data_IF_875654927740
#
_entry.id   IF_875654927740
#
_cell.length_a   1.000
_cell.length_b   1.000
_cell.length_c   1.000
_cell.angle_alpha   90.00
_cell.angle_beta   90.00
_cell.angle_gamma   90.00
#
_symmetry.space_group_name_H-M   'P 1'
#
loop_
_entity.id
_entity.type
_entity.pdbx_description
1 polymer ?
#
# COMPACT_ATOMS: atom_id res chain seq x y z
N UNK A 1 -10.36 -13.64 -16.44
CA UNK A 1 -10.04 -12.23 -16.60
C UNK A 1 -9.92 -11.95 -14.91
N UNK A 2 -8.83 -11.91 -14.96
CA UNK A 2 -8.21 -11.32 -13.25
C UNK A 2 -8.94 -10.33 -12.21
N UNK A 3 -9.61 -10.89 -11.55
CA UNK A 3 -9.85 -9.82 -10.63
C UNK A 3 -8.86 -9.24 -9.73
N UNK A 4 -9.10 -7.95 -9.45
CA UNK A 4 -8.20 -6.82 -9.45
C UNK A 4 -9.15 -6.61 -7.94
N UNK A 5 -7.89 -6.87 -6.78
CA UNK A 5 -8.28 -6.76 -5.11
C UNK A 5 -7.40 -5.74 -4.53
N UNK A 6 -8.00 -4.81 -3.76
CA UNK A 6 -7.30 -4.06 -3.20
C UNK A 6 -6.11 -3.97 -2.67
N UNK A 7 -5.95 -5.46 -2.39
CA UNK A 7 -4.08 -5.56 -1.90
C UNK A 7 -3.71 -5.85 -3.08
N UNK A 8 -3.69 -6.51 -4.52
CA UNK A 8 -3.04 -6.05 -5.67
C UNK A 8 -3.04 -4.78 -6.06
N UNK A 9 -3.58 -3.55 -6.08
CA UNK A 9 -3.63 -2.59 -6.32
C UNK A 9 -2.75 -2.12 -5.29
N UNK A 10 -2.31 -2.30 -4.03
CA UNK A 10 -1.64 -1.34 -3.22
C UNK A 10 -0.05 -2.03 -3.34
N UNK A 11 0.08 -3.44 -4.26
CA UNK A 11 1.37 -3.63 -4.59
C UNK A 11 1.50 -3.24 -5.86
N UNK A 12 0.59 -2.83 -7.10
CA UNK A 12 0.98 -2.70 -8.27
C UNK A 12 1.40 -0.66 -7.84
N UNK A 13 0.83 -0.12 -6.90
CA UNK A 13 0.84 0.87 -6.96
C UNK A 13 2.51 1.19 -6.05
N UNK A 14 2.90 0.73 -5.16
CA UNK A 14 4.12 0.68 -4.53
C UNK A 14 5.06 -0.09 -5.28
N UNK A 15 5.19 -0.68 -6.13
CA UNK A 15 5.82 -0.62 -7.05
C UNK A 15 5.83 0.25 -8.57
N UNK A 16 4.93 0.97 -8.54
CA UNK A 16 5.21 1.65 -9.68
C UNK A 16 5.78 3.09 -9.29
N UNK A 17 5.31 3.32 -7.79
CA UNK A 17 6.77 4.45 -7.62
C UNK A 17 7.81 3.98 -7.08
N UNK A 18 8.52 2.99 -7.06
CA UNK A 18 9.92 2.23 -7.08
C UNK A 18 10.00 2.25 -5.46
N UNK A 19 8.76 1.70 -4.86
CA UNK A 19 9.24 1.48 -3.30
C UNK A 19 9.25 0.44 -2.93
N UNK A 20 10.09 -0.15 -1.70
CA UNK A 20 9.70 -1.42 -0.82
C UNK A 20 8.53 -1.63 -0.08
N UNK A 21 8.18 -2.45 0.29
CA UNK A 21 7.24 -2.05 1.45
C UNK A 21 7.57 -2.15 2.97
N UNK A 22 8.94 -1.94 3.11
CA UNK A 22 9.53 -1.19 4.28
C UNK A 22 9.50 0.14 3.93
N UNK A 23 9.62 0.89 2.72
CA UNK A 23 9.54 2.47 2.70
C UNK A 23 8.50 2.98 2.65
N UNK A 24 7.20 2.11 2.40
CA UNK A 24 5.93 2.04 2.42
C UNK A 24 5.42 2.44 4.27
N UNK A 25 5.82 1.29 4.73
CA UNK A 25 5.17 1.16 6.11
C UNK A 25 6.01 2.41 6.70
N UNK A 26 7.58 2.68 6.44
CA UNK A 26 8.10 3.96 7.11
C UNK A 26 6.60 5.31 6.78
N UNK A 27 6.62 5.16 5.65
CA UNK A 27 6.19 6.43 5.54
C UNK A 27 4.88 6.71 6.08
N UNK A 28 4.15 5.13 6.19
CA UNK A 28 2.64 5.44 6.81
C UNK A 28 2.66 5.41 8.14
N UNK A 29 4.05 5.30 9.01
CA UNK A 29 4.35 4.77 10.07
C UNK A 29 3.35 4.06 10.83
N UNK A 30 3.86 2.61 9.60
CA UNK A 30 3.56 1.38 10.69
C UNK A 30 4.19 0.17 10.17
N UNK A 31 3.96 -0.94 10.61
CA UNK A 31 5.33 -2.02 10.28
C UNK A 31 5.02 -2.98 8.94
N UNK A 32 6.42 -2.93 8.70
CA UNK A 32 6.37 -3.84 7.30
C UNK A 32 5.38 -4.59 7.87
N UNK A 33 5.24 -5.12 8.52
CA UNK A 33 4.19 -6.79 8.36
C UNK A 33 2.97 -6.25 7.96
N UNK A 34 2.33 -5.09 8.32
CA UNK A 34 0.99 -4.38 7.88
C UNK A 34 0.84 -3.98 6.59
N UNK A 35 1.71 -3.68 6.38
CA UNK A 35 1.98 -3.26 4.52
C UNK A 35 1.69 -4.58 4.05
N UNK A 36 2.29 -5.70 4.17
CA UNK A 36 2.80 -7.03 3.68
C UNK A 36 1.19 -7.57 3.98
N UNK A 37 0.85 -7.40 4.96
CA UNK A 37 -0.82 -8.14 5.15
C UNK A 37 -1.62 -7.62 3.85
N UNK A 38 -1.54 -6.23 3.99
CA UNK A 38 -2.47 -5.35 2.73
C UNK A 38 -2.27 -5.90 1.48
N UNK A 39 -1.27 -6.51 1.25
CA UNK A 39 -0.75 -6.78 -0.15
C UNK A 39 -1.33 -7.91 -0.64
N UNK A 40 -1.61 -8.79 0.37
CA UNK A 40 -2.49 -10.31 0.36
C UNK A 40 -3.21 -10.46 0.93
N UNK A 41 -4.18 -9.30 1.06
CA UNK A 41 -5.89 -9.11 1.09
C UNK A 41 -5.95 -9.75 2.60
N UNK A 42 -4.70 -9.35 3.55
CA UNK A 42 -5.25 -9.79 4.65
C UNK A 42 -5.20 -8.99 6.02
N UNK A 43 -6.03 -7.86 5.21
CA UNK A 43 -5.81 -6.67 5.83
C UNK A 43 -6.25 -5.50 5.06
N UNK A 44 -6.91 -4.42 5.54
CA UNK A 44 -6.70 -3.30 4.84
C UNK A 44 -6.56 -1.97 5.90
N UNK A 45 -6.24 -0.69 5.22
CA UNK A 45 -5.33 0.12 5.80
C UNK A 45 -6.75 1.07 5.96
N UNK A 46 -6.84 2.07 7.07
CA UNK A 46 -7.81 3.05 7.07
C UNK A 46 -8.13 3.64 5.98
N UNK A 47 -9.62 3.97 5.81
CA UNK A 47 -9.95 4.96 4.84
C UNK A 47 -9.23 6.02 4.85
N UNK A 48 -8.60 6.36 5.82
CA UNK A 48 -7.87 7.71 5.99
C UNK A 48 -6.10 8.11 5.58
N UNK A 49 -6.11 6.71 5.03
CA UNK A 49 -4.53 6.77 4.79
C UNK A 49 -4.75 6.42 3.81
N UNK A 50 -5.64 6.09 2.96
CA UNK A 50 -5.83 5.86 1.30
C UNK A 50 -4.92 7.21 0.47
N UNK A 51 -5.56 8.21 1.01
CA UNK A 51 -4.98 9.49 0.00
C UNK A 51 -3.71 9.81 0.00
N UNK A 52 -2.68 9.16 1.36
CA UNK A 52 -1.14 9.30 1.61
C UNK A 52 -0.48 8.06 0.43
N UNK A 53 -1.38 6.80 0.58
CA UNK A 53 -1.00 6.23 -0.22
C UNK A 53 -1.14 5.84 -1.49
N UNK A 54 -2.07 6.63 -2.18
CA UNK A 54 -2.42 6.94 -3.80
C UNK A 54 -1.99 7.92 -4.24
N UNK A 55 -0.86 8.96 -3.23
CA UNK A 55 -0.71 9.78 -3.94
C UNK A 55 0.55 10.54 -3.03
N UNK A 56 1.59 9.99 -2.59
CA UNK A 56 2.70 9.82 -1.15
C UNK A 56 3.51 11.37 -2.05
N UNK A 57 3.15 12.09 -2.86
CA UNK A 57 3.99 12.83 -3.51
C UNK A 57 3.33 13.84 -4.17
N UNK A 58 1.93 14.00 -3.92
CA UNK A 58 0.82 15.24 -4.40
C UNK A 58 1.90 16.65 -4.16
N UNK A 59 2.10 16.60 -3.10
CA UNK A 59 2.81 18.02 -2.71
C UNK A 59 4.11 17.81 -2.06
#
# INVERSE_FOLDING_TARGET
MERKTIGAFLSALRKANGMTQQEVADKLNVSNKTVSKWERDEGYPEIMMLPAIAAPAVY
#
